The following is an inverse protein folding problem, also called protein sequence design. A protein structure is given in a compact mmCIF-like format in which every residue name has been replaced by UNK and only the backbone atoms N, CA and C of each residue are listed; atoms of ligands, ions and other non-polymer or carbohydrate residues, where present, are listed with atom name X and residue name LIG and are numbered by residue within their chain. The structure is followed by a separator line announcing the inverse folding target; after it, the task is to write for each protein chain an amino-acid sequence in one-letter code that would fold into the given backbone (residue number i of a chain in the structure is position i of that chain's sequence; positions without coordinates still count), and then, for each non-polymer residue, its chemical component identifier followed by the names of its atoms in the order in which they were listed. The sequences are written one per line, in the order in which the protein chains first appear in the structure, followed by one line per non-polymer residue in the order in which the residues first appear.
data_IF_349964940874
#
_entry.id   IF_349964940874
#
_cell.length_a   1.000
_cell.length_b   1.000
_cell.length_c   1.000
_cell.angle_alpha   90.00
_cell.angle_beta   90.00
_cell.angle_gamma   90.00
#
_symmetry.space_group_name_H-M   'P 1'
#
loop_
_entity.id
_entity.type
_entity.pdbx_description
1 polymer ?
#
# COMPACT_ATOMS: atom_id res chain seq x y z
N UNK A 1 -2.61 -10.52 31.30
CA UNK A 1 -3.08 -11.02 30.26
C UNK A 1 -3.15 -9.12 29.50
N UNK A 2 -2.10 -9.56 28.12
CA UNK A 2 -1.89 -8.81 27.10
C UNK A 2 -2.21 -9.30 25.82
N UNK A 3 -3.51 -9.04 25.59
CA UNK A 3 -4.03 -9.72 24.15
C UNK A 3 -3.15 -9.23 22.97
N UNK A 4 -2.21 -9.77 22.38
CA UNK A 4 -1.96 -9.06 21.11
C UNK A 4 -3.20 -8.98 19.97
N UNK A 5 -2.89 -8.07 20.25
CA UNK A 5 -3.84 -7.71 18.90
C UNK A 5 -3.61 -8.16 17.28
N UNK A 6 -3.92 -9.43 17.37
CA UNK A 6 -3.84 -9.73 15.49
C UNK A 6 -4.11 -8.30 15.00
N UNK A 7 -3.14 -7.70 13.98
CA UNK A 7 -4.10 -7.12 13.23
C UNK A 7 -4.53 -8.03 11.98
N UNK A 8 -6.02 -7.28 11.98
CA UNK A 8 -6.91 -7.77 11.34
C UNK A 8 -6.44 -7.83 9.87
N UNK A 9 -5.86 -8.81 8.90
CA UNK A 9 -5.13 -9.38 7.99
C UNK A 9 -6.52 -9.51 6.60
N UNK A 10 -6.98 -7.76 6.76
CA UNK A 10 -7.86 -7.92 5.49
C UNK A 10 -7.62 -8.10 3.95
N UNK A 11 -6.36 -7.67 4.17
CA UNK A 11 -5.61 -7.53 3.06
C UNK A 11 -4.81 -8.57 3.00
N UNK A 12 -4.48 -9.81 1.82
CA UNK A 12 -3.53 -10.78 1.59
C UNK A 12 -2.42 -10.69 1.11
N UNK A 13 -1.30 -11.15 1.55
CA UNK A 13 -0.16 -10.95 1.38
C UNK A 13 0.37 -11.09 -0.24
N UNK A 14 1.17 -10.37 -1.21
CA UNK A 14 1.65 -10.73 -2.06
C UNK A 14 2.62 -10.97 -2.43
N UNK A 15 2.84 -12.14 -3.63
CA UNK A 15 4.37 -12.51 -3.34
C UNK A 15 4.77 -12.80 -4.70
N UNK A 16 4.63 -12.19 -5.63
CA UNK A 16 5.19 -11.51 -7.22
C UNK A 16 4.42 -10.08 -7.35
N UNK A 17 5.36 -9.52 -8.28
CA UNK A 17 5.01 -8.49 -8.90
C UNK A 17 3.70 -8.63 -9.69
N UNK A 18 3.62 -9.60 -10.25
CA UNK A 18 2.21 -9.84 -11.46
C UNK A 18 1.13 -9.52 -9.87
N UNK A 19 1.22 -9.96 -8.93
CA UNK A 19 -0.13 -9.61 -8.01
C UNK A 19 0.17 -8.66 -7.51
N UNK A 20 1.12 -7.83 -7.25
CA UNK A 20 0.86 -6.34 -6.67
C UNK A 20 0.59 -5.68 -8.13
N UNK A 21 0.85 -5.79 -9.63
CA UNK A 21 0.34 -5.21 -10.70
C UNK A 21 -1.40 -4.95 -11.01
N UNK A 22 -1.49 -6.69 -10.63
CA UNK A 22 -2.96 -6.96 -10.88
C UNK A 22 -4.16 -6.29 -9.88
N UNK A 23 -3.53 -5.75 -8.52
CA UNK A 23 -4.29 -5.01 -7.74
C UNK A 23 -4.34 -3.55 -8.27
N UNK A 24 -3.26 -3.47 -8.50
CA UNK A 24 -2.75 -1.43 -9.33
C UNK A 24 -4.17 -1.63 -10.39
N UNK A 25 -3.73 -2.95 -11.49
CA UNK A 25 -5.13 -2.89 -12.42
C UNK A 25 -6.65 -2.83 -12.02
N UNK A 26 -7.42 -3.25 -10.86
CA UNK A 26 -8.46 -3.10 -10.27
C UNK A 26 -8.86 -1.87 -10.04
N UNK A 27 -7.98 -0.82 -9.55
CA UNK A 27 -8.03 0.69 -9.13
C UNK A 27 -7.73 1.59 -10.84
N UNK A 28 -7.45 0.97 -12.25
CA UNK A 28 -7.33 1.81 -13.46
C UNK A 28 -7.95 2.83 -13.62
N UNK A 29 -9.48 3.13 -13.51
CA UNK A 29 -10.50 3.30 -13.65
C UNK A 29 -10.38 4.70 -13.07
N UNK A 30 -10.14 4.90 -11.99
CA UNK A 30 -10.19 5.79 -10.36
C UNK A 30 -8.70 6.74 -11.12
N UNK A 31 -7.76 6.82 -11.91
CA UNK A 31 -6.54 7.02 -11.86
C UNK A 31 -6.43 7.34 -12.95
N UNK A 32 -5.88 8.69 -13.15
CA UNK A 32 -5.00 9.29 -14.52
C UNK A 32 -3.90 8.29 -15.42
N UNK A 33 -4.04 8.51 -16.04
CA UNK A 33 -2.46 7.78 -16.47
C UNK A 33 -0.92 8.02 -15.93
N UNK A 34 -1.29 9.44 -15.87
CA UNK A 34 0.16 9.62 -14.49
C UNK A 34 0.22 9.41 -13.39
N UNK A 35 -0.40 9.38 -13.01
CA UNK A 35 -1.08 8.77 -11.27
C UNK A 35 -0.70 7.30 -11.54
N UNK A 36 -1.55 6.47 -12.40
CA UNK A 36 -1.44 5.19 -12.43
C UNK A 36 0.34 4.95 -12.92
N UNK A 37 1.00 5.61 -13.75
CA UNK A 37 2.20 5.42 -14.16
C UNK A 37 3.30 5.53 -12.55
N UNK A 38 3.15 6.38 -12.38
CA UNK A 38 3.73 6.80 -11.15
C UNK A 38 3.68 5.27 -9.68
N UNK A 39 2.43 5.13 -9.74
CA UNK A 39 1.94 4.23 -8.40
C UNK A 39 2.83 2.65 -9.36
N UNK A 40 2.66 2.55 -10.62
CA UNK A 40 3.03 1.56 -11.45
C UNK A 40 4.55 1.33 -11.46
N UNK A 41 5.38 2.55 -11.35
CA UNK A 41 7.01 2.78 -11.34
C UNK A 41 7.18 2.08 -9.72
N UNK A 42 6.43 2.63 -8.46
CA UNK A 42 6.84 2.59 -7.28
C UNK A 42 6.97 0.81 -7.18
N UNK A 43 5.69 0.14 -7.53
CA UNK A 43 6.03 -1.37 -7.13
C UNK A 43 6.98 -1.74 -7.77
N UNK A 44 7.26 -1.20 -9.47
CA UNK A 44 8.33 -2.37 -9.76
C UNK A 44 9.82 -1.94 -9.22
N UNK A 45 9.79 -0.67 -8.82
CA UNK A 45 11.43 -0.58 -7.93
C UNK A 45 11.38 -1.05 -6.62
N UNK A 46 9.82 -1.55 -5.87
CA UNK A 46 10.00 -2.10 -5.12
C UNK A 46 10.46 -4.07 -4.95
N UNK A 47 10.06 -3.94 -6.25
CA UNK A 47 9.65 -5.67 -6.51
C UNK A 47 11.38 -5.91 -7.04
N UNK A 48 12.02 -5.06 -7.39
CA UNK A 48 13.85 -4.81 -7.48
C UNK A 48 14.36 -5.36 -6.20
N UNK A 49 13.76 -5.04 -5.29
CA UNK A 49 14.40 -5.58 -4.10
C UNK A 49 13.71 -6.87 -3.44
N UNK A 50 12.89 -7.71 -4.07
CA UNK A 50 11.83 -8.72 -3.94
C UNK A 50 11.36 -8.50 -2.33
N UNK A 51 10.62 -7.10 -2.74
CA UNK A 51 9.74 -6.51 -1.92
C UNK A 51 8.39 -6.52 -2.75
N UNK A 52 6.89 -6.99 -2.24
CA UNK A 52 5.54 -7.05 -3.46
C UNK A 52 4.66 -6.24 -2.34
N UNK A 53 3.88 -5.62 -3.01
CA UNK A 53 2.99 -4.70 -2.13
C UNK A 53 1.59 -5.38 -2.02
N UNK A 54 1.54 -5.58 -1.06
CA UNK A 54 0.09 -6.18 -0.85
C UNK A 54 -1.27 -5.02 -1.12
N UNK A 55 -2.71 -5.19 -1.16
CA UNK A 55 -3.39 -4.02 -1.26
C UNK A 55 -3.70 -2.86 -0.39
N UNK A 56 -3.57 -3.34 0.68
CA UNK A 56 -3.05 -1.71 1.57
C UNK A 56 -2.17 -1.00 1.03
N UNK A 57 -0.90 -1.39 0.74
CA UNK A 57 0.08 -0.43 0.47
C UNK A 57 0.07 -0.07 -0.54
N UNK A 58 -0.79 -0.54 -1.38
CA UNK A 58 -1.09 0.06 -3.15
C UNK A 58 -2.12 1.26 -2.55
N UNK A 59 -2.99 1.06 -1.73
CA UNK A 59 -3.81 1.61 -1.92
C UNK A 59 -3.41 2.79 -0.81
N UNK A 60 -2.41 2.66 0.13
CA UNK A 60 -1.49 3.87 0.76
C UNK A 60 -0.73 4.47 -0.42
N UNK A 61 -0.56 4.01 -1.46
CA UNK A 61 0.39 4.82 -2.37
C UNK A 61 -0.42 5.65 -3.13
N UNK A 62 -1.63 4.36 -3.62
CA UNK A 62 -3.12 5.53 -4.36
C UNK A 62 -3.17 7.00 -3.25
N UNK A 63 -3.37 6.79 -2.04
CA UNK A 63 -3.48 8.21 -1.19
C UNK A 63 -2.59 9.12 -1.19
N UNK A 64 -1.50 8.56 -1.78
CA UNK A 64 -0.17 10.04 -1.57
C UNK A 64 -0.34 10.30 -2.68
N UNK A 65 -0.12 9.16 -3.90
CA UNK A 65 0.21 10.25 -4.95
C UNK A 65 -1.27 11.18 -5.31
N UNK A 66 -2.36 10.62 -5.29
CA UNK A 66 -3.59 11.47 -5.35
C UNK A 66 -4.03 12.72 -4.17
N UNK A 67 -2.80 12.78 -3.42
CA UNK A 67 -2.95 14.02 -2.53
C UNK A 67 -3.89 13.63 -1.47
N UNK A 68 -4.74 12.45 -1.47
CA UNK A 68 -5.90 11.91 -0.29
C UNK A 68 -5.57 12.20 1.16
N UNK A 69 -4.00 11.66 1.47
CA UNK A 69 -3.19 11.90 2.39
C UNK A 69 -1.33 11.87 1.80
N UNK A 70 -1.62 12.04 3.65
CA UNK A 70 0.52 12.63 3.36
C UNK A 70 1.28 10.98 4.28
N UNK A 71 2.02 10.55 3.46
CA UNK A 71 2.53 9.42 4.30
C UNK A 71 3.09 9.82 5.98
N UNK A 72 3.50 11.09 6.54
CA UNK A 72 3.10 11.19 7.48
C UNK A 72 1.69 10.93 8.58
N UNK A 73 1.14 11.09 7.56
CA UNK A 73 -0.69 10.77 8.57
C UNK A 73 -0.83 8.97 8.23
N UNK A 74 -0.40 8.67 7.65
CA UNK A 74 0.07 7.10 7.21
C UNK A 74 0.57 6.53 8.50
N UNK A 75 1.57 7.23 8.46
CA UNK A 75 2.80 6.73 9.45
C UNK A 75 1.84 6.43 10.99
N UNK A 76 1.83 8.16 11.25
CA UNK A 76 1.19 8.17 12.51
C UNK A 76 0.25 7.61 12.84
N UNK A 77 -1.08 7.24 11.85
CA UNK A 77 -2.01 5.97 11.95
C UNK A 77 -1.33 4.87 12.57
N UNK A 78 -0.58 3.90 12.00
CA UNK A 78 0.13 2.70 12.32
C UNK A 78 0.87 2.83 13.71
N UNK A 79 1.36 3.82 13.76
CA UNK A 79 2.25 3.94 15.27
C UNK A 79 1.09 4.31 16.24
N UNK A 80 0.08 5.01 16.07
CA UNK A 80 -0.99 4.71 17.04
C UNK A 80 -1.70 3.40 17.38
N UNK A 81 -1.51 2.31 16.04
CA UNK A 81 -2.07 1.20 16.37
C UNK A 81 -1.02 0.29 16.83
N UNK A 82 0.23 0.26 16.60
CA UNK A 82 0.90 0.05 18.19
C UNK A 82 1.72 0.46 19.30
N UNK A 83 0.46 1.48 19.94
CA UNK A 83 1.17 1.96 21.04
C UNK A 83 2.56 2.98 20.81
N UNK A 84 2.80 3.51 20.28
CA UNK A 84 4.38 4.03 19.97
C UNK A 84 3.83 5.59 19.96
N UNK A 85 2.36 6.09 20.37
CA UNK A 85 1.94 7.30 20.53
C UNK A 85 1.31 7.62 21.61
#
# INVERSE_FOLDING_TARGET
MTARLKPNTSYPEVHSLEGSLAILESYRDNLTDVEYKNIHSNICNFAIEDMHLNELDIIHNIQIITNKRTADEIIAHHKSQWGLL
#
